data_IF_273959748984
#
_entry.id   IF_273959748984
#
_cell.length_a   1.000
_cell.length_b   1.000
_cell.length_c   1.000
_cell.angle_alpha   90.00
_cell.angle_beta   90.00
_cell.angle_gamma   90.00
#
_symmetry.space_group_name_H-M   'P 1'
#
loop_
_entity.id
_entity.type
_entity.pdbx_description
1 polymer ?
#
# COMPACT_ATOMS: atom_id res chain seq x y z
N UNK A 1 -13.81 -38.52 -37.00
CA UNK A 1 -13.20 -38.01 -36.38
C UNK A 1 -13.36 -36.91 -35.96
N UNK A 2 -13.50 -36.47 -34.92
CA UNK A 2 -13.48 -34.71 -34.42
C UNK A 2 -12.04 -34.26 -34.10
N UNK A 3 -11.86 -33.32 -34.81
CA UNK A 3 -10.86 -32.26 -34.66
C UNK A 3 -10.83 -31.69 -33.35
N UNK A 4 -10.26 -31.72 -31.93
CA UNK A 4 -10.12 -30.80 -31.12
C UNK A 4 -9.40 -29.40 -31.38
N UNK A 5 -9.85 -28.34 -31.57
CA UNK A 5 -9.04 -27.30 -31.87
C UNK A 5 -8.69 -27.29 -30.54
N UNK A 6 -7.33 -26.98 -30.51
CA UNK A 6 -6.78 -26.67 -28.53
C UNK A 6 -6.69 -25.04 -28.60
N UNK A 7 -7.64 -24.40 -28.16
CA UNK A 7 -7.31 -22.53 -28.21
C UNK A 7 -6.20 -22.30 -26.84
N UNK A 8 -5.29 -22.01 -27.17
CA UNK A 8 -4.37 -21.34 -26.56
C UNK A 8 -4.84 -20.34 -26.18
N UNK A 9 -5.48 -20.18 -24.86
CA UNK A 9 -6.00 -18.81 -23.93
C UNK A 9 -4.61 -18.71 -23.17
N UNK A 10 -3.61 -17.71 -23.96
CA UNK A 10 -2.76 -16.94 -23.45
C UNK A 10 -2.80 -16.08 -22.46
N UNK A 11 -2.57 -15.65 -21.50
CA UNK A 11 -3.49 -14.78 -20.50
C UNK A 11 -2.77 -13.70 -20.80
N UNK A 12 -3.16 -12.93 -21.16
CA UNK A 12 -3.36 -11.03 -21.98
C UNK A 12 -3.52 -10.40 -20.45
N UNK A 13 -2.71 -11.05 -19.19
CA UNK A 13 -3.08 -10.00 -18.35
C UNK A 13 -2.17 -9.50 -17.26
N UNK A 14 -0.83 -9.46 -18.05
CA UNK A 14 0.43 -8.92 -17.50
C UNK A 14 0.91 -8.32 -17.43
N UNK A 15 0.07 -7.06 -18.37
CA UNK A 15 0.28 -5.93 -18.85
C UNK A 15 -0.20 -4.68 -17.52
N UNK A 16 -1.33 -4.69 -17.16
CA UNK A 16 -1.95 -3.80 -15.81
C UNK A 16 -1.47 -4.19 -15.19
N UNK A 17 -0.89 -5.33 -14.55
CA UNK A 17 -0.63 -5.65 -13.35
C UNK A 17 1.01 -4.78 -13.32
N UNK A 18 1.77 -4.92 -14.31
CA UNK A 18 3.39 -4.37 -14.18
C UNK A 18 3.23 -3.09 -13.59
N UNK A 19 2.55 -2.36 -14.05
CA UNK A 19 2.26 -0.90 -14.06
C UNK A 19 2.18 -0.78 -12.67
N UNK A 20 1.16 -1.33 -12.78
CA UNK A 20 0.23 -1.02 -10.45
C UNK A 20 1.70 -1.61 -10.01
N UNK A 21 2.30 -2.37 -9.90
CA UNK A 21 3.45 -2.73 -9.15
C UNK A 21 4.38 -1.76 -9.40
N UNK A 22 4.89 -1.14 -10.32
CA UNK A 22 6.07 -0.36 -10.32
C UNK A 22 5.12 1.22 -9.54
N UNK A 23 4.34 1.56 -10.08
CA UNK A 23 3.45 2.62 -9.17
C UNK A 23 3.34 2.58 -7.93
N UNK A 24 2.70 1.74 -7.37
CA UNK A 24 3.23 1.36 -6.06
C UNK A 24 4.40 1.20 -5.11
N UNK A 25 5.93 0.37 -6.05
CA UNK A 25 6.60 0.62 -5.60
C UNK A 25 7.38 1.82 -5.42
N UNK A 26 7.44 2.83 -6.09
CA UNK A 26 7.43 3.93 -6.90
C UNK A 26 7.18 4.83 -5.62
N UNK A 27 5.53 5.16 -5.49
CA UNK A 27 5.18 5.46 -4.33
C UNK A 27 5.70 5.41 -2.80
N UNK A 28 5.57 4.19 -2.50
CA UNK A 28 6.52 3.83 -1.44
C UNK A 28 7.79 4.27 -1.26
N UNK A 29 8.30 4.32 -2.37
CA UNK A 29 10.29 4.76 -2.46
C UNK A 29 10.04 6.25 -1.76
N UNK A 30 9.26 7.06 -2.41
CA UNK A 30 8.62 8.30 -2.24
C UNK A 30 8.58 9.01 -0.81
N UNK A 31 7.50 7.75 -0.60
CA UNK A 31 7.52 8.37 1.15
C UNK A 31 8.01 7.97 1.82
N UNK A 32 8.91 6.49 1.59
CA UNK A 32 10.08 6.59 2.33
C UNK A 32 11.13 7.19 2.34
N UNK A 33 11.52 8.16 1.32
CA UNK A 33 12.69 8.68 1.16
C UNK A 33 11.70 10.18 2.40
N UNK A 34 10.87 10.67 1.83
CA UNK A 34 10.33 11.63 2.22
C UNK A 34 10.29 11.70 4.33
N UNK A 35 9.85 10.35 4.68
CA UNK A 35 10.13 9.85 5.89
C UNK A 35 10.90 9.92 6.57
N UNK A 36 11.81 9.10 5.57
CA UNK A 36 13.43 9.00 6.17
C UNK A 36 14.34 10.57 6.74
N UNK A 37 13.83 11.88 6.22
CA UNK A 37 14.08 13.48 6.44
C UNK A 37 13.24 14.01 7.34
N UNK A 38 12.05 13.24 7.50
CA UNK A 38 11.04 13.87 8.08
C UNK A 38 11.32 13.71 9.94
N UNK A 39 11.24 15.01 10.16
CA UNK A 39 11.26 14.96 12.31
C UNK A 39 9.87 14.79 12.13
N UNK A 40 9.30 13.74 13.46
CA UNK A 40 8.32 13.29 13.89
C UNK A 40 8.20 14.47 15.10
N UNK A 41 6.19 14.27 14.97
CA UNK A 41 5.85 15.63 16.46
C UNK A 41 5.64 14.66 17.85
N UNK A 42 5.50 13.14 17.42
CA UNK A 42 5.48 12.56 18.70
C UNK A 42 5.38 10.96 18.27
N UNK A 43 5.52 10.22 19.03
CA UNK A 43 5.37 8.46 19.19
C UNK A 43 4.49 8.30 19.05
N UNK A 44 3.90 7.24 18.76
CA UNK A 44 2.44 6.63 18.79
C UNK A 44 3.07 5.50 19.08
N UNK A 45 2.55 4.49 20.52
CA UNK A 45 2.65 3.34 21.01
C UNK A 45 4.39 2.94 20.98
N UNK A 46 5.09 4.16 21.51
CA UNK A 46 6.59 3.97 21.60
C UNK A 46 6.97 3.24 20.67
N UNK A 47 6.40 3.58 19.53
CA UNK A 47 7.21 2.72 18.18
C UNK A 47 7.14 3.38 16.70
N UNK A 48 6.05 4.16 16.44
CA UNK A 48 5.91 4.38 15.43
C UNK A 48 5.54 6.21 15.35
N UNK A 49 6.52 6.75 14.90
CA UNK A 49 6.81 8.29 14.64
C UNK A 49 5.47 8.84 13.76
N UNK A 50 5.01 9.77 14.43
CA UNK A 50 4.23 10.55 14.23
C UNK A 50 4.20 11.84 13.80
N UNK A 51 3.63 12.54 12.67
CA UNK A 51 3.52 13.74 12.10
C UNK A 51 2.00 14.37 12.02
N UNK A 52 1.39 15.35 12.49
CA UNK A 52 0.31 15.44 12.40
C UNK A 52 0.32 17.04 11.23
N UNK A 53 -0.57 16.35 10.58
CA UNK A 53 -1.14 17.34 9.41
C UNK A 53 -2.50 17.72 9.29
N UNK A 54 -3.17 18.90 8.73
CA UNK A 54 -4.67 19.19 9.29
C UNK A 54 -5.92 18.08 9.48
N UNK A 55 -5.70 17.27 8.42
CA UNK A 55 -6.78 15.98 7.98
C UNK A 55 -5.75 14.60 8.37
N UNK A 56 -4.93 14.50 8.29
CA UNK A 56 -4.17 13.92 7.92
C UNK A 56 -3.09 13.60 8.81
N UNK A 57 -2.95 11.91 10.20
CA UNK A 57 -2.18 11.32 10.64
C UNK A 57 -0.99 10.92 9.85
N UNK A 58 0.01 10.79 9.89
CA UNK A 58 0.95 10.53 9.14
C UNK A 58 1.81 9.50 10.31
N UNK A 59 1.95 8.27 9.94
CA UNK A 59 2.60 7.45 11.06
C UNK A 59 3.80 6.70 10.08
N UNK A 60 4.92 6.51 10.77
CA UNK A 60 5.79 5.41 10.23
C UNK A 60 6.75 5.18 10.95
N UNK A 61 7.21 3.49 10.62
CA UNK A 61 8.05 2.89 11.30
C UNK A 61 9.31 2.49 10.22
N UNK A 62 10.51 2.79 10.31
CA UNK A 62 10.97 2.08 8.99
C UNK A 62 12.08 1.55 9.67
N UNK A 63 12.52 0.40 8.87
CA UNK A 63 13.63 -0.85 9.69
C UNK A 63 15.05 -0.26 10.38
N UNK A 64 15.01 -0.75 11.40
CA UNK A 64 16.13 -0.45 12.11
C UNK A 64 16.48 -2.10 12.95
N UNK A 65 17.60 -1.96 13.71
CA UNK A 65 18.48 -3.11 13.90
C UNK A 65 17.41 -4.32 14.41
N UNK A 66 16.01 -3.93 15.44
CA UNK A 66 15.13 -4.36 16.15
C UNK A 66 14.20 -5.10 15.22
N UNK A 67 13.68 -4.03 14.30
CA UNK A 67 12.32 -4.56 13.62
C UNK A 67 12.38 -4.53 12.38
N UNK A 68 12.15 -5.71 11.73
CA UNK A 68 12.24 -6.11 10.60
C UNK A 68 11.35 -6.02 9.52
N UNK A 69 9.99 -5.07 9.92
CA UNK A 69 9.56 -4.67 9.19
C UNK A 69 9.46 -2.65 9.20
N UNK A 70 8.82 -2.69 8.01
CA UNK A 70 8.22 -1.18 7.52
C UNK A 70 7.20 -1.13 7.48
N UNK A 71 6.56 0.60 8.24
CA UNK A 71 5.47 0.64 8.12
C UNK A 71 5.01 2.14 7.33
N UNK A 72 4.77 2.72 6.92
CA UNK A 72 4.36 4.08 6.15
C UNK A 72 2.49 4.21 6.11
N UNK A 73 1.80 4.76 7.12
CA UNK A 73 0.56 5.21 6.68
C UNK A 73 -0.05 6.11 7.26
N UNK A 74 -0.50 6.29 6.11
CA UNK A 74 -1.79 7.67 5.92
C UNK A 74 -2.86 7.67 6.70
N UNK A 75 -3.45 8.01 7.64
CA UNK A 75 -4.48 8.00 8.63
C UNK A 75 -5.44 9.54 8.55
N UNK A 76 -6.34 9.07 8.62
CA UNK A 76 -7.50 10.13 8.59
C UNK A 76 -8.98 9.56 8.82
N UNK A 77 -9.51 10.47 9.75
CA UNK A 77 -11.33 10.66 10.03
C UNK A 77 -11.90 10.96 9.04
N UNK A 78 -13.08 10.01 8.46
CA UNK A 78 -14.40 10.69 7.52
C UNK A 78 -14.77 11.71 8.33
N UNK A 79 -15.80 12.39 7.65
CA UNK A 79 -16.95 13.77 8.52
C UNK A 79 -18.10 12.28 9.08
N UNK A 80 -18.42 10.97 9.04
CA UNK A 80 -18.71 10.40 9.74
C UNK A 80 -18.41 9.44 11.11
N UNK A 81 -17.01 10.34 11.07
CA UNK A 81 -16.02 9.52 11.87
C UNK A 81 -15.44 8.50 11.66
N UNK A 82 -15.76 7.62 10.65
CA UNK A 82 -15.58 6.30 10.27
C UNK A 82 -14.00 6.35 9.94
N UNK A 83 -12.83 5.27 9.89
CA UNK A 83 -11.14 5.75 9.84
C UNK A 83 -11.02 5.63 8.25
N UNK A 84 -10.23 6.62 7.66
CA UNK A 84 -9.67 5.65 6.53
C UNK A 84 -8.12 5.97 6.55
N UNK A 85 -7.47 4.83 5.50
CA UNK A 85 -6.19 4.88 5.85
C UNK A 85 -5.44 4.42 4.21
N UNK A 86 -4.29 4.45 4.14
CA UNK A 86 -3.60 4.01 3.00
C UNK A 86 -2.34 3.57 3.83
N UNK A 87 -2.26 1.73 3.63
CA UNK A 87 -0.69 1.51 4.74
C UNK A 87 0.01 1.04 3.62
N UNK A 88 1.23 1.25 3.16
CA UNK A 88 1.87 0.39 3.39
C UNK A 88 2.92 0.07 4.01
N UNK A 89 3.07 -1.59 4.24
CA UNK A 89 3.65 -2.27 5.05
C UNK A 89 4.49 -3.50 4.04
N UNK A 90 5.84 -3.15 4.57
CA UNK A 90 7.07 -3.90 4.07
C UNK A 90 7.29 -5.37 4.66
N UNK A 91 7.36 -5.94 4.92
CA UNK A 91 7.70 -7.32 5.65
C UNK A 91 8.06 -8.87 5.17
N UNK A 92 8.96 -9.14 5.68
CA UNK A 92 9.00 -10.73 5.49
C UNK A 92 7.89 -11.73 6.22
N UNK A 93 7.25 -11.36 7.31
CA UNK A 93 5.96 -12.36 7.51
C UNK A 93 4.95 -12.88 6.74
N UNK A 94 4.73 -12.41 6.02
CA UNK A 94 3.29 -12.42 5.44
C UNK A 94 3.37 -13.55 4.30
N UNK A 95 4.58 -13.82 3.37
CA UNK A 95 4.57 -14.63 2.57
C UNK A 95 6.03 -15.19 2.46
N UNK A 96 6.06 -16.39 2.84
CA UNK A 96 7.02 -17.17 3.44
C UNK A 96 8.37 -17.10 2.32
N UNK A 97 9.69 -16.70 2.98
CA UNK A 97 10.83 -16.83 2.22
C UNK A 97 10.78 -15.39 1.57
N UNK A 98 10.44 -14.54 1.44
CA UNK A 98 9.98 -13.36 0.16
C UNK A 98 9.95 -11.64 1.33
N UNK A 99 10.48 -11.30 1.51
CA UNK A 99 10.68 -9.74 1.54
C UNK A 99 9.10 -9.45 0.69
N UNK A 100 7.92 -8.77 0.67
CA UNK A 100 6.88 -8.12 0.57
C UNK A 100 6.69 -6.73 0.78
N UNK A 101 6.11 -6.20 -0.47
CA UNK A 101 5.49 -4.80 0.11
C UNK A 101 3.91 -4.83 -0.42
N UNK A 102 3.07 -4.59 0.81
CA UNK A 102 1.89 -4.29 0.69
C UNK A 102 1.29 -3.38 0.32
N UNK A 103 0.45 -2.46 -0.03
CA UNK A 103 -0.34 -1.55 -0.21
C UNK A 103 -1.84 -1.80 -0.01
N UNK A 104 -2.79 -0.90 1.31
CA UNK A 104 -3.86 -1.67 1.29
C UNK A 104 -4.16 0.09 1.10
N UNK A 105 -5.68 0.30 0.97
CA UNK A 105 -6.64 1.20 0.87
C UNK A 105 -7.29 1.03 1.24
N UNK A 106 -8.48 1.99 2.05
CA UNK A 106 -10.08 1.50 2.72
C UNK A 106 -10.35 1.86 3.85
N UNK A 107 -11.35 1.71 4.23
CA UNK A 107 -11.67 1.80 5.47
C UNK A 107 -11.15 1.08 6.96
N UNK A 108 -10.38 0.86 7.88
CA UNK A 108 -10.25 -0.11 9.06
C UNK A 108 -11.21 -0.49 9.78
N UNK A 109 -11.20 -2.02 9.66
CA UNK A 109 -10.12 -2.75 10.30
C UNK A 109 -10.20 -3.49 8.57
N UNK A 110 -11.29 -3.76 7.61
CA UNK A 110 -11.32 -4.98 6.85
C UNK A 110 -10.28 -4.09 5.45
N UNK A 111 -10.34 -2.74 5.20
CA UNK A 111 -10.03 -2.32 3.89
C UNK A 111 -10.71 -2.82 2.31
N UNK A 112 -10.24 -2.14 1.73
CA UNK A 112 -11.24 -2.36 0.29
C UNK A 112 -9.94 -3.35 -0.39
N UNK A 113 -9.13 -2.56 -0.59
CA UNK A 113 -8.16 -3.30 -1.66
C UNK A 113 -6.51 -3.05 -0.85
N UNK A 114 -6.21 -4.80 -1.23
CA UNK A 114 -4.68 -4.69 -0.59
C UNK A 114 -3.62 -5.39 -2.20
N UNK A 115 -2.65 -4.98 -2.46
CA UNK A 115 -1.66 -5.26 -3.09
C UNK A 115 -0.51 -6.22 -2.90
N UNK A 116 0.30 -6.85 -3.42
CA UNK A 116 1.10 -7.51 -2.39
C UNK A 116 2.09 -7.42 -4.12
N UNK A 117 3.40 -6.80 -3.66
CA UNK A 117 4.42 -6.50 -4.20
C UNK A 117 5.77 -7.57 -3.71
N UNK A 118 6.53 -8.45 -4.67
CA UNK A 118 7.59 -8.61 -4.46
C UNK A 118 8.67 -7.95 -4.33
N UNK A 119 9.05 -6.89 -2.62
CA UNK A 119 9.81 -5.96 -3.05
C UNK A 119 11.33 -6.03 -3.59
N UNK A 120 11.77 -7.55 -3.76
CA UNK A 120 13.30 -7.94 -4.38
C UNK A 120 13.31 -7.55 -6.11
N UNK A 121 11.78 -8.30 -6.34
CA UNK A 121 12.10 -8.25 -7.74
C UNK A 121 11.16 -7.33 -8.57
N UNK A 122 10.07 -6.75 -7.79
CA UNK A 122 8.98 -6.00 -8.47
C UNK A 122 8.18 -6.52 -9.01
N UNK A 123 8.05 -8.24 -8.62
CA UNK A 123 6.88 -8.79 -9.27
C UNK A 123 5.64 -8.78 -8.60
N UNK A 124 4.21 -8.65 -9.72
CA UNK A 124 3.19 -8.55 -8.71
C UNK A 124 2.39 -9.64 -8.19
N UNK A 125 2.56 -9.94 -7.06
CA UNK A 125 1.67 -11.43 -6.39
C UNK A 125 0.42 -11.10 -5.95
N UNK A 126 -0.37 -10.42 -6.29
CA UNK A 126 -1.44 -10.56 -6.71
C UNK A 126 -2.43 -9.42 -5.80
N UNK A 127 -3.59 -9.63 -5.18
CA UNK A 127 -4.99 -8.81 -4.57
C UNK A 127 -5.31 -9.38 -3.85
N UNK A 128 -6.13 -8.93 -3.05
CA UNK A 128 -7.16 -9.13 -2.14
C UNK A 128 -7.69 -8.03 -1.70
N UNK A 129 -9.19 -8.32 -2.06
CA UNK A 129 -10.42 -6.93 -1.68
C UNK A 129 -10.77 -7.08 -2.85
N UNK A 130 -11.55 -5.85 -3.14
CA UNK A 130 -12.20 -4.72 -4.38
C UNK A 130 -12.28 -3.88 -4.75
N UNK A 131 -12.17 -3.33 -5.32
CA UNK A 131 -12.38 -1.63 -6.24
C UNK A 131 -12.60 -0.63 -5.10
N UNK A 132 -12.60 0.13 -4.56
CA UNK A 132 -12.92 0.82 -3.35
C UNK A 132 -13.73 1.75 -4.32
N UNK A 133 -14.99 1.91 -3.51
CA UNK A 133 -15.95 3.20 -3.72
C UNK A 133 -15.51 4.61 -2.57
N UNK A 134 -14.10 4.95 -3.48
CA UNK A 134 -13.84 6.34 -2.59
C UNK A 134 -14.50 7.18 -3.08
N UNK A 135 -14.83 8.15 -1.71
CA UNK A 135 -15.97 9.52 -1.75
C UNK A 135 -14.98 10.29 -2.63
N UNK A 136 -15.53 11.35 -2.51
CA UNK A 136 -15.12 12.67 -3.27
C UNK A 136 -13.49 13.38 -2.93
N UNK A 137 -13.74 13.63 -1.18
CA UNK A 137 -12.69 13.50 -0.21
C UNK A 137 -12.24 12.40 0.02
N UNK A 138 -11.70 11.15 -0.51
CA UNK A 138 -10.96 10.11 -0.47
C UNK A 138 -10.09 10.61 -2.12
N UNK A 139 -10.47 10.61 -3.03
CA UNK A 139 -10.26 10.98 -4.10
C UNK A 139 -9.20 12.00 -3.80
N UNK A 140 -9.88 13.12 -3.21
CA UNK A 140 -8.88 14.52 -3.24
C UNK A 140 -7.48 13.95 -2.08
N UNK A 141 -8.35 13.39 -1.14
CA UNK A 141 -6.44 13.52 -0.20
C UNK A 141 -5.59 12.21 -0.98
N UNK A 142 -6.36 11.41 -1.87
CA UNK A 142 -5.19 10.71 -2.66
C UNK A 142 -4.48 11.30 -3.68
N UNK A 143 -5.11 12.45 -4.42
CA UNK A 143 -4.24 13.32 -4.94
C UNK A 143 -3.38 14.21 -4.24
N UNK A 144 -3.83 14.57 -3.14
CA UNK A 144 -3.25 15.56 -2.50
C UNK A 144 -2.01 15.09 -2.16
N UNK A 145 -1.97 14.02 -1.63
CA UNK A 145 -0.75 13.29 -1.80
C UNK A 145 0.02 12.34 -2.23
N UNK A 146 -0.64 12.20 -3.63
CA UNK A 146 0.14 11.88 -5.36
C UNK A 146 0.21 10.05 -4.96
N UNK A 147 -0.96 10.07 -4.19
CA UNK A 147 -1.40 8.24 -4.45
C UNK A 147 -2.27 8.43 -5.18
N UNK A 148 -1.67 6.67 -6.52
CA UNK A 148 -2.58 6.36 -7.04
C UNK A 148 -3.49 5.59 -6.82
N UNK A 149 -4.62 5.60 -7.83
CA UNK A 149 -5.67 4.63 -7.46
C UNK A 149 -6.59 4.65 -8.70
#
# INVERSE_FOLDING_TARGET
>A
MKKLILLLLIPFISFANADLAKTIMNEYQDFREMVSNLKEDRLVGDYYKAKQYPDVLLLWNLRDDINDHEVIRFFRYREDGTPFAVTYHRSSYIVDGRIVLRRFVGPEPSGWENHTIDYLTGEYLGRQGFDPYLSKDEKQFLIDWNIKH
#
